data_IF_633372418509
#
_entry.id   IF_633372418509
#
_cell.length_a   1.000
_cell.length_b   1.000
_cell.length_c   1.000
_cell.angle_alpha   90.00
_cell.angle_beta   90.00
_cell.angle_gamma   90.00
#
_symmetry.space_group_name_H-M   'P 1'
#
loop_
_entity.id
_entity.type
_entity.pdbx_description
1 polymer ?
#
# COMPACT_ATOMS: atom_id res chain seq x y z
N UNK A 1 24.72 18.14 -8.77
CA UNK A 1 24.45 16.95 -9.38
C UNK A 1 23.05 16.63 -9.70
N UNK A 2 22.84 15.82 -10.83
CA UNK A 2 21.35 15.79 -10.62
C UNK A 2 21.39 14.08 -10.32
N UNK A 3 20.98 14.32 -8.96
CA UNK A 3 20.67 12.51 -8.72
C UNK A 3 18.90 12.25 -9.24
N UNK A 4 19.49 11.23 -10.19
CA UNK A 4 18.16 10.14 -10.88
C UNK A 4 17.50 9.26 -9.61
N UNK A 5 16.34 9.01 -9.47
CA UNK A 5 15.51 8.56 -8.76
C UNK A 5 14.85 7.66 -9.88
N UNK A 6 14.48 7.65 -10.98
CA UNK A 6 13.68 7.19 -12.28
C UNK A 6 13.96 8.23 -13.19
N UNK A 7 13.64 6.97 -14.93
CA UNK A 7 14.21 7.59 -15.75
C UNK A 7 13.51 6.60 -16.75
N UNK A 8 13.11 7.22 -18.15
CA UNK A 8 12.76 6.67 -19.16
C UNK A 8 12.98 7.26 -20.63
N UNK A 9 13.05 6.72 -21.65
CA UNK A 9 13.01 7.31 -23.10
C UNK A 9 11.98 7.59 -23.76
N UNK A 10 11.16 8.61 -23.45
CA UNK A 10 9.85 9.04 -24.15
C UNK A 10 9.42 8.25 -25.36
N UNK A 11 8.31 8.51 -25.97
CA UNK A 11 7.97 8.19 -27.79
C UNK A 11 8.98 9.34 -28.87
N UNK A 12 9.17 10.31 -28.39
CA UNK A 12 9.94 11.41 -28.68
C UNK A 12 11.71 10.59 -28.71
N UNK A 13 11.99 9.96 -28.38
CA UNK A 13 13.10 9.54 -27.91
C UNK A 13 14.10 10.67 -26.47
N UNK A 14 13.57 11.16 -26.38
CA UNK A 14 14.07 12.36 -25.57
C UNK A 14 13.76 11.66 -23.88
N UNK A 15 14.94 11.51 -23.24
CA UNK A 15 14.65 11.33 -21.85
C UNK A 15 14.06 12.16 -20.60
N UNK A 16 13.23 11.74 -20.10
CA UNK A 16 12.13 12.27 -18.89
C UNK A 16 12.88 11.24 -17.49
N UNK A 17 13.50 12.67 -16.69
CA UNK A 17 14.67 12.07 -15.13
C UNK A 17 13.34 12.71 -14.38
N UNK A 18 13.56 11.99 -13.10
CA UNK A 18 12.46 11.49 -12.00
C UNK A 18 13.77 12.00 -11.19
N UNK A 19 14.01 13.45 -10.58
CA UNK A 19 15.32 13.41 -9.42
C UNK A 19 15.03 13.01 -7.76
N UNK A 20 16.12 12.19 -7.44
CA UNK A 20 16.22 11.85 -6.13
C UNK A 20 15.08 12.45 -5.11
N UNK A 21 15.73 14.18 -5.00
CA UNK A 21 14.82 14.26 -3.57
C UNK A 21 13.26 15.25 -4.00
N UNK A 22 12.90 14.79 -5.51
CA UNK A 22 11.68 15.50 -5.72
C UNK A 22 10.98 13.85 -5.92
N UNK A 23 11.59 12.84 -6.04
CA UNK A 23 10.42 11.56 -5.43
C UNK A 23 10.54 11.61 -3.97
N UNK A 24 11.19 11.78 -3.21
CA UNK A 24 11.71 11.65 -2.24
C UNK A 24 10.15 12.98 -1.16
N UNK A 25 10.20 14.19 -1.82
CA UNK A 25 9.24 14.66 -1.41
C UNK A 25 7.62 14.30 -1.71
N UNK A 26 7.82 13.84 -3.03
CA UNK A 26 6.61 13.88 -3.37
C UNK A 26 5.79 12.41 -2.68
N UNK A 27 6.83 11.21 -2.40
CA UNK A 27 6.08 10.21 -1.82
C UNK A 27 6.51 10.01 0.09
N UNK A 28 7.32 11.20 0.25
CA UNK A 28 7.01 11.82 1.69
C UNK A 28 5.58 12.75 1.84
N UNK A 29 4.74 13.56 0.52
CA UNK A 29 3.84 14.03 1.16
C UNK A 29 2.87 12.98 0.99
N UNK A 30 2.87 12.13 0.09
CA UNK A 30 1.62 11.34 0.21
C UNK A 30 1.68 10.18 1.01
N UNK A 31 2.73 9.84 1.36
CA UNK A 31 2.35 8.78 2.74
C UNK A 31 2.02 9.52 3.77
N UNK A 32 2.41 10.51 4.16
CA UNK A 32 1.92 11.29 5.10
C UNK A 32 0.31 11.76 4.78
N UNK A 33 -0.31 12.14 3.83
CA UNK A 33 -1.67 12.02 3.73
C UNK A 33 -2.41 10.69 3.87
N UNK A 34 -1.62 9.52 3.02
CA UNK A 34 -2.18 8.42 3.55
C UNK A 34 -2.60 8.09 4.91
N UNK A 35 -1.43 8.28 5.67
CA UNK A 35 -1.39 8.18 7.36
C UNK A 35 -2.28 8.61 7.52
N UNK A 36 -2.52 10.09 7.76
CA UNK A 36 -3.06 11.03 8.39
C UNK A 36 -2.96 11.20 9.59
N UNK A 37 -4.06 11.78 10.66
CA UNK A 37 -3.93 11.70 12.26
C UNK A 37 -3.17 10.44 12.48
N UNK A 38 -2.98 9.62 12.15
CA UNK A 38 -2.64 8.26 12.61
C UNK A 38 -0.91 8.06 12.47
N UNK A 39 -0.31 8.74 11.70
CA UNK A 39 1.47 9.15 12.05
C UNK A 39 1.40 9.57 10.51
N UNK A 40 1.33 10.82 10.19
CA UNK A 40 1.90 11.30 9.22
C UNK A 40 3.45 11.78 9.17
N UNK A 41 3.38 12.56 10.63
CA UNK A 41 4.91 12.42 10.80
C UNK A 41 5.91 10.91 10.47
N UNK A 42 5.99 10.29 10.87
CA UNK A 42 6.53 8.77 10.37
C UNK A 42 6.31 8.27 8.91
N UNK A 43 5.57 8.60 8.36
CA UNK A 43 5.27 8.03 7.40
C UNK A 43 5.83 9.04 5.91
N UNK A 44 5.89 10.44 6.72
CA UNK A 44 6.59 11.59 5.92
C UNK A 44 8.20 11.24 6.11
N UNK A 45 8.51 10.88 7.40
CA UNK A 45 9.96 10.82 7.41
C UNK A 45 9.93 9.40 6.35
N UNK A 46 9.42 8.24 6.77
CA UNK A 46 9.91 7.04 5.86
C UNK A 46 10.34 7.17 4.25
N UNK A 47 9.38 8.05 3.96
CA UNK A 47 9.05 8.71 2.86
C UNK A 47 10.87 9.24 2.31
N UNK A 48 10.80 10.42 2.77
CA UNK A 48 12.28 11.14 3.00
C UNK A 48 13.18 10.44 2.33
N UNK A 49 13.24 9.35 3.69
CA UNK A 49 14.75 8.44 3.86
C UNK A 49 14.53 7.56 2.96
N UNK A 50 13.61 6.72 2.45
CA UNK A 50 12.94 5.40 1.94
C UNK A 50 14.82 4.84 0.66
N UNK A 51 14.85 5.59 -0.04
CA UNK A 51 15.31 5.99 -0.74
C UNK A 51 16.64 6.57 -1.13
N UNK A 52 17.26 6.71 0.10
CA UNK A 52 18.45 7.77 0.62
C UNK A 52 19.78 7.41 -0.56
N UNK A 53 19.99 5.59 -0.31
CA UNK A 53 20.96 4.70 -1.07
C UNK A 53 21.05 5.36 -2.48
N UNK A 54 20.07 6.24 -2.72
CA UNK A 54 20.08 6.73 -4.52
C UNK A 54 20.80 7.57 -4.41
N UNK A 55 21.60 8.28 -3.87
CA UNK A 55 22.44 9.36 -3.77
C UNK A 55 23.93 8.57 -3.99
N UNK A 56 24.04 7.62 -3.68
CA UNK A 56 25.68 6.45 -3.86
C UNK A 56 25.87 6.85 -5.37
N UNK A 57 27.18 7.36 -5.63
CA UNK A 57 27.36 7.51 -6.94
C UNK A 57 27.75 6.33 -7.74
N UNK A 58 27.57 5.12 -7.01
CA UNK A 58 27.66 3.74 -7.51
C UNK A 58 26.13 3.49 -8.14
N UNK A 59 25.07 3.96 -7.76
CA UNK A 59 23.81 3.40 -7.70
C UNK A 59 23.46 4.62 -9.00
N UNK A 60 24.20 6.05 -8.86
CA UNK A 60 23.46 6.66 -9.84
C UNK A 60 24.59 6.08 -11.81
N UNK A 61 25.53 5.14 -11.46
CA UNK A 61 26.25 4.80 -12.17
C UNK A 61 25.32 3.54 -12.68
N UNK A 62 24.78 2.39 -12.17
CA UNK A 62 24.02 1.99 -12.39
C UNK A 62 22.49 1.95 -12.76
N UNK A 63 22.06 2.56 -12.37
CA UNK A 63 20.70 3.22 -13.01
C UNK A 63 20.89 3.84 -14.35
N UNK A 64 21.94 4.37 -14.47
CA UNK A 64 22.19 4.45 -15.98
C UNK A 64 22.37 3.73 -16.57
N UNK A 65 23.16 2.55 -16.33
CA UNK A 65 23.60 1.76 -17.16
C UNK A 65 22.54 0.66 -17.56
N UNK A 66 21.61 0.34 -16.65
CA UNK A 66 20.19 -0.34 -17.01
C UNK A 66 19.09 -0.11 -17.49
N UNK A 67 18.75 1.58 -17.33
CA UNK A 67 17.96 2.37 -18.13
C UNK A 67 18.38 2.62 -19.72
N UNK A 68 19.71 2.65 -19.70
CA UNK A 68 20.76 3.08 -21.01
C UNK A 68 20.93 4.15 -21.49
N UNK A 69 20.48 5.35 -20.28
CA UNK A 69 20.89 6.92 -20.21
C UNK A 69 22.30 7.02 -20.60
N UNK A 70 23.46 6.21 -20.47
CA UNK A 70 24.44 6.43 -21.23
C UNK A 70 25.04 5.75 -22.44
N UNK A 71 23.81 4.65 -22.97
CA UNK A 71 24.34 4.50 -23.94
C UNK A 71 24.03 5.44 -25.30
N UNK A 72 23.68 6.70 -25.49
CA UNK A 72 23.92 7.75 -26.17
C UNK A 72 25.14 8.17 -26.31
N UNK A 73 25.91 8.01 -24.76
CA UNK A 73 27.69 8.12 -25.25
C UNK A 73 28.47 7.02 -25.39
N UNK A 74 28.20 5.80 -25.38
CA UNK A 74 28.88 5.01 -25.46
C UNK A 74 29.48 4.80 -26.91
N UNK A 75 30.80 4.73 -27.08
CA UNK A 75 31.68 4.23 -28.49
C UNK A 75 30.81 2.44 -28.60
N UNK A 76 30.49 2.16 -29.47
CA UNK A 76 29.76 0.56 -29.86
C UNK A 76 30.74 -0.48 -29.58
N UNK A 77 31.82 -0.38 -28.65
CA UNK A 77 32.98 -1.70 -28.52
C UNK A 77 32.69 -2.02 -26.96
N UNK A 78 31.83 -1.34 -25.91
CA UNK A 78 31.85 -2.01 -24.72
C UNK A 78 30.34 -2.85 -24.52
N UNK A 79 29.26 -2.63 -25.38
CA UNK A 79 28.05 -2.88 -24.38
C UNK A 79 27.55 -4.27 -23.87
N UNK A 80 28.18 -5.50 -24.48
CA UNK A 80 27.63 -6.84 -24.26
C UNK A 80 28.93 -7.85 -23.36
N UNK A 81 28.84 -8.10 -22.18
CA UNK A 81 28.72 -9.01 -21.15
C UNK A 81 28.04 -9.20 -20.18
N UNK A 82 27.89 -8.12 -19.39
CA UNK A 82 27.92 -7.80 -17.70
C UNK A 82 26.68 -7.20 -17.25
N UNK A 83 25.75 -8.26 -16.76
CA UNK A 83 24.27 -7.96 -16.14
C UNK A 83 24.91 -6.88 -15.04
N UNK A 84 24.89 -5.48 -15.24
CA UNK A 84 25.56 -4.91 -13.39
C UNK A 84 24.68 -5.62 -12.35
N UNK A 85 25.72 -5.74 -11.45
CA UNK A 85 25.10 -5.92 -10.01
C UNK A 85 24.17 -5.19 -9.17
N UNK A 86 22.76 -5.17 -8.93
CA UNK A 86 22.26 -4.47 -8.16
C UNK A 86 22.79 -4.07 -6.65
N UNK A 87 22.84 -2.60 -6.76
CA UNK A 87 23.52 -1.75 -6.12
C UNK A 87 22.22 -1.52 -5.00
N UNK A 88 22.72 -2.10 -3.42
CA UNK A 88 21.62 -1.56 -2.32
C UNK A 88 21.84 -0.50 -2.11
N UNK A 89 20.13 0.26 -2.20
CA UNK A 89 20.02 1.40 -1.41
C UNK A 89 18.70 2.10 -0.51
N UNK A 90 18.29 0.35 -0.48
CA UNK A 90 17.15 0.73 0.99
C UNK A 90 17.59 0.45 1.87
N UNK A 91 18.71 0.45 2.67
CA UNK A 91 19.22 -0.13 3.57
C UNK A 91 19.98 1.56 4.79
N UNK A 92 20.55 2.10 3.26
CA UNK A 92 21.27 3.67 3.77
C UNK A 92 19.87 4.98 4.53
N UNK A 93 19.12 4.50 4.41
CA UNK A 93 17.65 5.49 5.00
C UNK A 93 17.68 4.93 6.36
N UNK A 94 16.77 3.50 6.52
CA UNK A 94 17.43 2.76 8.13
C UNK A 94 18.10 2.81 9.05
N UNK A 95 19.37 2.99 8.47
CA UNK A 95 20.39 3.02 9.32
C UNK A 95 20.68 4.43 9.45
N UNK A 96 20.57 5.52 8.38
CA UNK A 96 20.21 6.56 9.44
C UNK A 96 19.30 7.12 10.02
N UNK A 97 18.13 6.66 10.21
CA UNK A 97 17.36 6.79 11.25
C UNK A 97 17.50 6.17 12.69
N UNK A 98 18.39 5.34 12.65
CA UNK A 98 18.73 4.39 13.64
C UNK A 98 19.78 5.39 14.87
N UNK A 99 20.56 5.96 13.56
CA UNK A 99 22.02 6.41 14.28
C UNK A 99 21.23 8.24 14.51
N UNK A 100 19.95 8.95 14.14
CA UNK A 100 19.83 9.64 14.33
C UNK A 100 18.11 10.37 15.33
N UNK A 101 17.73 9.38 15.09
CA UNK A 101 16.40 9.95 15.99
C UNK A 101 16.42 8.51 17.55
N UNK A 102 15.11 9.00 18.40
CA UNK A 102 15.62 8.19 19.53
C UNK A 102 15.15 6.69 19.13
N UNK A 103 15.58 6.14 19.64
CA UNK A 103 15.41 4.41 19.73
C UNK A 103 14.35 3.94 18.81
N UNK A 104 13.21 3.84 20.26
CA UNK A 104 11.78 3.34 19.42
C UNK A 104 11.43 4.17 18.41
N UNK A 105 11.49 5.08 17.73
CA UNK A 105 11.32 5.98 16.57
C UNK A 105 11.94 5.69 15.35
N UNK A 106 13.54 5.81 15.22
CA UNK A 106 14.43 5.10 14.60
C UNK A 106 14.33 3.76 14.00
N UNK A 107 13.80 2.63 15.06
CA UNK A 107 13.81 0.84 14.67
C UNK A 107 12.50 1.39 14.35
N UNK A 108 11.68 1.67 14.75
CA UNK A 108 10.04 1.78 13.48
C UNK A 108 10.47 2.35 12.27
N UNK A 109 11.11 3.36 11.76
CA UNK A 109 11.60 3.86 10.82
C UNK A 109 12.22 2.82 9.92
N UNK A 110 13.26 2.84 10.65
CA UNK A 110 14.03 1.32 10.05
C UNK A 110 13.02 0.04 9.35
N UNK A 111 12.41 -0.22 9.88
CA UNK A 111 11.33 -1.23 9.74
C UNK A 111 10.68 -0.66 8.34
N UNK A 112 10.06 0.45 8.34
CA UNK A 112 9.50 1.15 7.44
C UNK A 112 10.38 1.15 5.93
N UNK A 113 11.96 1.70 6.13
CA UNK A 113 12.39 2.05 5.15
C UNK A 113 13.15 0.59 4.64
N UNK A 114 13.60 -0.47 5.31
CA UNK A 114 14.25 -1.10 5.14
C UNK A 114 13.91 -2.43 4.48
N UNK A 115 12.32 -2.29 4.90
CA UNK A 115 11.60 -3.12 4.03
C UNK A 115 10.79 -2.54 2.77
N UNK A 116 10.91 -1.48 2.30
CA UNK A 116 9.22 -0.97 1.69
C UNK A 116 10.11 -1.87 -0.02
N UNK A 117 11.05 -2.27 -0.04
CA UNK A 117 11.02 -3.00 -1.42
C UNK A 117 10.75 -4.66 -1.45
N UNK A 118 11.42 -5.32 0.31
CA UNK A 118 11.90 -6.40 0.38
C UNK A 118 10.56 -6.97 1.43
N UNK A 119 9.24 -6.54 2.15
CA UNK A 119 8.27 -6.70 3.20
C UNK A 119 9.28 -6.46 4.08
N UNK A 120 8.39 -6.60 5.45
CA UNK A 120 8.99 -6.56 6.88
C UNK A 120 9.32 -7.30 7.38
N UNK A 121 11.03 -7.54 7.42
CA UNK A 121 11.95 -8.45 8.10
C UNK A 121 11.73 -8.70 9.29
N UNK A 122 12.30 -9.74 9.96
CA UNK A 122 12.19 -10.34 11.48
C UNK A 122 13.57 -9.21 12.30
N UNK A 123 13.49 -9.00 13.09
CA UNK A 123 14.84 -8.77 13.77
C UNK A 123 15.84 -9.47 14.11
N UNK A 124 15.56 -10.35 14.65
CA UNK A 124 16.88 -11.68 14.71
C UNK A 124 16.90 -13.03 13.89
N UNK A 125 15.95 -12.99 12.71
CA UNK A 125 15.94 -14.47 12.67
C UNK A 125 16.87 -14.47 10.88
N UNK A 126 17.21 -15.50 10.04
CA UNK A 126 18.15 -15.54 9.13
C UNK A 126 17.74 -14.80 8.07
N UNK A 127 18.91 -13.20 7.14
CA UNK A 127 18.69 -12.16 6.79
C UNK A 127 18.24 -11.13 7.42
N UNK A 128 18.21 -10.93 9.00
CA UNK A 128 17.47 -10.02 9.80
C UNK A 128 18.23 -8.78 9.23
N UNK A 129 17.09 -7.59 9.78
CA UNK A 129 17.27 -6.44 9.34
C UNK A 129 18.45 -5.94 10.34
N UNK A 130 19.17 -6.60 11.67
CA UNK A 130 19.78 -5.95 12.57
C UNK A 130 21.29 -6.30 11.35
N UNK A 131 21.34 -7.16 10.92
CA UNK A 131 22.52 -7.76 10.40
C UNK A 131 22.52 -6.65 8.55
N UNK A 132 21.37 -6.13 8.14
CA UNK A 132 21.37 -5.12 7.33
C UNK A 132 21.68 -4.15 7.54
N UNK A 133 21.83 -3.69 8.95
CA UNK A 133 21.53 -2.21 9.04
C UNK A 133 23.52 -2.60 10.04
N UNK A 134 23.79 -3.80 10.16
CA UNK A 134 25.14 -3.59 10.67
C UNK A 134 26.02 -3.77 9.08
N UNK A 135 25.77 -3.83 8.49
CA UNK A 135 26.83 -3.72 7.29
C UNK A 135 26.28 -2.34 6.15
N UNK A 136 25.34 -1.66 6.67
CA UNK A 136 25.16 -0.18 5.81
C UNK A 136 25.70 0.77 6.03
N UNK A 137 26.91 0.26 7.04
CA UNK A 137 27.48 1.62 7.13
C UNK A 137 28.09 2.64 6.01
N UNK A 138 28.93 1.74 4.99
CA UNK A 138 29.13 2.12 3.44
C UNK A 138 28.45 2.86 2.63
N UNK A 139 27.37 2.27 2.75
CA UNK A 139 26.08 2.62 2.11
C UNK A 139 25.25 4.04 2.28
N UNK A 140 25.34 4.21 3.66
CA UNK A 140 24.81 5.51 4.32
C UNK A 140 26.09 6.60 4.10
N UNK A 141 27.25 6.54 4.31
CA UNK A 141 28.41 7.30 4.33
C UNK A 141 28.10 7.29 2.78
N UNK A 142 28.29 7.16 1.59
CA UNK A 142 28.51 7.24 0.37
C UNK A 142 27.11 7.88 -0.05
N UNK A 143 25.97 7.38 0.42
CA UNK A 143 24.50 8.43 0.09
C UNK A 143 24.61 9.81 0.73
N UNK A 144 25.09 10.15 1.63
CA UNK A 144 25.15 10.95 2.60
C UNK A 144 26.64 11.94 2.39
N UNK A 145 27.16 11.55 0.89
CA UNK A 145 28.28 12.06 0.12
C UNK A 145 27.51 12.91 -0.76
N UNK A 146 26.38 12.51 -1.46
CA UNK A 146 25.91 12.50 -2.51
C UNK A 146 24.94 13.55 -2.27
N UNK A 147 24.27 13.54 -0.95
CA UNK A 147 23.14 14.18 -0.70
C UNK A 147 23.92 15.88 -0.04
N UNK A 148 25.04 15.78 0.36
CA UNK A 148 25.60 17.32 0.49
C UNK A 148 25.74 17.78 -0.63
N UNK A 149 25.75 17.59 -1.85
CA UNK A 149 25.83 18.24 -3.18
C UNK A 149 24.44 18.23 -3.90
N UNK A 150 23.06 18.05 -3.03
CA UNK A 150 22.27 17.69 -3.61
C UNK A 150 21.50 18.94 -2.75
N UNK A 151 20.05 19.74 -2.91
CA UNK A 151 19.41 20.59 -2.17
C UNK A 151 18.83 20.01 -1.15
N UNK A 152 18.62 18.29 -1.16
CA UNK A 152 17.49 17.90 -0.14
C UNK A 152 18.58 17.69 1.17
N UNK A 153 19.76 18.20 1.23
CA UNK A 153 21.08 18.32 2.37
C UNK A 153 20.09 19.05 3.44
N UNK A 154 19.39 20.26 2.76
CA UNK A 154 18.98 21.40 4.12
C UNK A 154 17.45 20.54 4.54
N UNK A 155 16.65 19.48 4.06
CA UNK A 155 15.50 18.92 4.31
C UNK A 155 16.36 17.81 5.47
N UNK A 156 17.18 17.14 5.10
CA UNK A 156 17.58 15.79 5.70
C UNK A 156 18.29 16.64 7.04
N UNK A 157 18.64 17.92 6.94
CA UNK A 157 19.21 18.11 8.45
C UNK A 157 17.93 18.82 9.38
N UNK A 158 16.96 18.93 8.59
CA UNK A 158 15.79 19.50 9.67
C UNK A 158 15.01 18.30 10.13
N UNK A 159 15.24 17.21 10.06
CA UNK A 159 14.55 15.65 10.69
C UNK A 159 14.89 15.87 12.12
N UNK A 160 14.14 15.96 12.85
CA UNK A 160 14.19 15.93 14.55
C UNK A 160 13.22 14.84 15.06
N UNK A 161 13.47 14.56 16.16
CA UNK A 161 12.92 13.86 16.81
C UNK A 161 11.48 14.24 18.01
N UNK A 162 11.64 16.14 17.80
CA UNK A 162 10.38 16.71 18.29
C UNK A 162 8.99 16.56 17.24
N UNK A 163 9.31 16.58 15.90
CA UNK A 163 8.04 15.67 15.05
C UNK A 163 7.60 14.76 15.09
N UNK A 164 8.59 14.08 15.53
CA UNK A 164 8.09 12.49 15.71
C UNK A 164 7.61 12.43 17.12
N UNK A 165 8.05 12.81 18.01
CA UNK A 165 7.03 13.01 19.49
C UNK A 165 6.05 13.83 19.27
N UNK A 166 5.59 14.63 18.85
CA UNK A 166 4.50 15.48 18.50
C UNK A 166 3.38 14.47 17.57
N UNK A 167 4.47 13.89 16.42
CA UNK A 167 3.07 13.23 15.56
C UNK A 167 3.07 11.15 16.34
N UNK A 168 3.15 11.37 17.54
CA UNK A 168 3.42 10.16 18.03
C UNK A 168 2.01 9.36 18.28
N UNK A 169 1.16 8.53 17.61
CA UNK A 169 -0.22 8.63 18.48
C UNK A 169 -0.51 8.55 19.46
N UNK A 170 -1.67 9.31 20.23
CA UNK A 170 -2.02 9.09 21.57
C UNK A 170 -2.78 7.47 21.71
N UNK A 171 -3.24 6.73 20.88
CA UNK A 171 -3.74 5.49 21.14
C UNK A 171 -2.37 3.94 21.63
N UNK A 172 -1.28 4.64 21.13
CA UNK A 172 -0.10 3.70 21.82
C UNK A 172 0.44 4.05 22.87
N UNK A 173 -0.07 5.27 23.29
CA UNK A 173 0.89 5.79 25.17
C UNK A 173 0.11 5.33 26.25
N UNK A 174 0.78 5.27 26.84
CA UNK A 174 0.67 4.37 27.92
C UNK A 174 -0.52 2.82 28.04
N UNK A 175 -0.32 2.10 26.62
CA UNK A 175 -1.22 1.31 26.53
C UNK A 175 -0.61 -0.46 26.61
N UNK A 176 -1.14 -0.93 27.26
CA UNK A 176 -1.04 -2.47 28.13
C UNK A 176 -0.96 -3.54 26.38
N UNK A 177 -1.31 -3.50 25.57
CA UNK A 177 -1.00 -3.81 24.08
C UNK A 177 -0.23 -3.57 23.19
N UNK A 178 0.37 -2.80 23.62
CA UNK A 178 1.57 -1.54 23.04
C UNK A 178 2.34 -2.49 21.43
N UNK A 179 2.53 -3.62 21.92
CA UNK A 179 3.53 -4.49 20.99
C UNK A 179 2.56 -4.81 19.90
N UNK A 180 1.22 -5.21 19.92
CA UNK A 180 0.54 -5.69 19.10
C UNK A 180 0.19 -4.59 18.54
N UNK A 181 -0.30 -3.72 18.81
CA UNK A 181 -1.14 -2.11 18.34
C UNK A 181 0.04 -1.82 17.10
N UNK A 182 1.43 -1.49 18.09
CA UNK A 182 2.90 -0.49 17.43
C UNK A 182 2.89 -1.60 15.85
N UNK A 183 2.92 -3.23 16.05
CA UNK A 183 3.17 -4.02 15.19
C UNK A 183 1.64 -3.42 13.68
N UNK A 184 0.77 -3.62 14.47
CA UNK A 184 -0.75 -3.13 13.42
C UNK A 184 -0.39 -1.89 12.83
N UNK A 185 0.03 -0.38 13.52
CA UNK A 185 0.39 0.55 13.18
C UNK A 185 1.55 0.36 11.83
N UNK A 186 2.63 0.04 11.90
CA UNK A 186 4.10 -0.46 11.58
C UNK A 186 3.32 -1.23 10.92
N UNK A 187 2.60 -1.68 9.73
CA UNK A 187 2.19 -2.81 8.77
C UNK A 187 1.20 -1.59 7.86
N UNK A 188 0.73 -0.96 8.81
CA UNK A 188 -0.51 0.61 8.03
C UNK A 188 0.60 1.52 7.54
N UNK A 189 1.77 1.57 8.39
CA UNK A 189 2.54 2.73 8.03
C UNK A 189 3.68 2.51 6.68
N UNK A 190 3.99 1.24 6.47
CA UNK A 190 4.87 0.55 5.89
C UNK A 190 3.29 0.59 4.27
N UNK A 191 2.32 0.00 4.40
CA UNK A 191 1.30 0.48 3.20
C UNK A 191 1.51 1.66 2.85
N UNK A 192 1.13 2.52 3.89
CA UNK A 192 1.28 4.02 3.07
C UNK A 192 2.73 4.42 2.61
N UNK A 193 3.78 3.62 2.65
CA UNK A 193 4.98 4.10 2.00
C UNK A 193 5.27 3.79 0.55
N UNK A 194 4.77 2.18 0.78
CA UNK A 194 4.73 1.46 -0.38
C UNK A 194 3.88 2.07 -1.84
N UNK A 195 2.83 1.93 -0.94
CA UNK A 195 1.64 2.54 -2.02
C UNK A 195 2.20 4.10 -2.42
N UNK A 196 2.86 4.78 -1.93
CA UNK A 196 3.24 6.01 -2.22
C UNK A 196 4.26 6.19 -3.19
N UNK A 197 5.25 5.17 -2.94
CA UNK A 197 6.42 5.33 -3.42
C UNK A 197 6.18 4.65 -4.99
N UNK A 198 5.22 3.92 -5.63
CA UNK A 198 4.62 3.45 -6.03
C UNK A 198 3.71 4.41 -7.16
N UNK A 199 3.10 4.69 -6.09
CA UNK A 199 2.23 5.62 -7.63
C UNK A 199 2.78 6.91 -7.59
N UNK A 200 3.92 7.55 -7.19
CA UNK A 200 5.07 8.82 -8.17
C UNK A 200 5.51 8.12 -8.64
N UNK A 201 5.74 6.65 -8.70
CA UNK A 201 6.83 6.26 -9.85
C UNK A 201 5.40 6.01 -10.91
N UNK A 202 4.50 5.28 -10.99
CA UNK A 202 3.63 5.47 -12.05
C UNK A 202 3.40 6.65 -12.68
N UNK A 203 3.04 7.30 -11.59
CA UNK A 203 2.51 8.96 -12.29
C UNK A 203 3.64 9.63 -13.16
N UNK A 204 5.07 9.19 -12.78
CA UNK A 204 6.29 9.58 -13.51
C UNK A 204 6.21 8.92 -14.99
N UNK A 205 6.21 7.43 -15.24
CA UNK A 205 6.41 6.22 -15.74
C UNK A 205 5.82 6.96 -17.40
N UNK A 206 4.41 7.12 -16.61
CA UNK A 206 3.54 7.47 -18.02
C UNK A 206 3.44 9.42 -18.31
N UNK A 207 4.23 10.05 -17.76
CA UNK A 207 4.08 11.12 -17.60
C UNK A 207 3.22 12.45 -17.36
N UNK A 208 2.77 11.93 -15.46
CA UNK A 208 2.32 13.22 -14.71
C UNK A 208 3.34 13.69 -14.16
N UNK A 209 2.86 14.64 -13.52
CA UNK A 209 3.78 15.26 -12.42
C UNK A 209 3.29 14.74 -11.31
N UNK A 210 2.41 14.46 -10.73
CA UNK A 210 1.68 13.91 -9.46
C UNK A 210 0.68 12.98 -9.77
N UNK A 211 0.67 11.91 -8.50
CA UNK A 211 -0.25 10.76 -8.54
C UNK A 211 -1.61 11.38 -8.89
N UNK A 212 -1.63 12.44 -8.48
CA UNK A 212 -3.24 12.83 -8.13
C UNK A 212 -3.65 12.92 -9.68
N UNK A 213 -3.18 13.48 -10.73
CA UNK A 213 -3.00 14.04 -12.11
C UNK A 213 -3.17 12.50 -13.03
N UNK A 214 -2.20 11.95 -12.54
CA UNK A 214 -2.63 10.93 -13.01
C UNK A 214 -3.96 10.06 -12.73
N UNK A 215 -4.41 10.19 -11.54
CA UNK A 215 -5.89 9.66 -10.90
C UNK A 215 -6.63 10.33 -12.25
N UNK A 216 -6.55 11.49 -12.29
CA UNK A 216 -7.81 12.66 -12.69
C UNK A 216 -7.82 11.82 -14.31
N UNK A 217 -6.62 11.56 -14.92
CA UNK A 217 -6.62 11.50 -16.33
C UNK A 217 -6.70 10.07 -16.49
N UNK A 218 -7.82 8.85 -15.68
CA UNK A 218 -7.91 7.63 -15.53
C UNK A 218 -7.29 6.50 -15.98
N UNK A 219 -6.16 6.85 -15.24
CA UNK A 219 -4.81 5.77 -15.37
C UNK A 219 -5.59 4.70 -14.44
N UNK A 220 -6.04 4.82 -13.60
CA UNK A 220 -6.90 3.52 -12.65
C UNK A 220 -7.72 3.23 -12.61
N UNK A 221 -8.50 2.53 -12.39
CA UNK A 221 -10.03 1.68 -12.39
C UNK A 221 -10.75 2.52 -11.27
N UNK A 222 -11.81 3.29 -11.99
CA UNK A 222 -12.85 3.98 -10.93
C UNK A 222 -13.53 3.17 -10.56
N UNK A 223 -14.23 2.58 -9.06
CA UNK A 223 -15.13 1.86 -8.55
C UNK A 223 -16.61 2.53 -8.32
N UNK A 224 -17.42 2.48 -8.30
CA UNK A 224 -18.13 2.92 -7.85
C UNK A 224 -18.91 3.31 -6.47
N UNK A 225 -18.86 4.59 -6.16
CA UNK A 225 -19.30 4.93 -4.72
C UNK A 225 -20.15 4.31 -3.93
N UNK A 226 -20.04 4.77 -2.56
CA UNK A 226 -20.93 3.55 -1.61
C UNK A 226 -22.46 4.19 -1.84
N UNK A 227 -23.04 5.32 -2.35
CA UNK A 227 -24.46 5.69 -2.70
C UNK A 227 -24.47 4.68 -4.10
N UNK A 228 -23.79 4.53 -4.55
CA UNK A 228 -24.20 3.79 -6.30
C UNK A 228 -24.10 2.54 -5.54
N UNK A 229 -23.27 1.91 -4.73
CA UNK A 229 -23.60 0.44 -4.31
C UNK A 229 -24.85 0.31 -3.40
N UNK A 230 -24.86 1.01 -2.65
CA UNK A 230 -26.09 1.07 -1.79
C UNK A 230 -27.41 1.03 -2.75
N UNK A 231 -27.51 1.66 -3.74
CA UNK A 231 -28.24 1.77 -4.50
C UNK A 231 -28.09 0.59 -5.71
N UNK A 232 -27.81 0.02 -6.14
CA UNK A 232 -26.87 -1.68 -6.63
C UNK A 232 -27.98 -2.58 -5.72
N UNK A 233 -27.53 -2.44 -4.79
CA UNK A 233 -27.71 -3.63 -3.56
C UNK A 233 -29.69 -3.19 -3.19
N UNK A 234 -30.05 -2.03 -3.18
CA UNK A 234 -31.34 -1.81 -3.26
C UNK A 234 -32.34 -2.41 -4.09
N UNK A 235 -31.93 -2.45 -5.43
CA UNK A 235 -32.36 -2.67 -6.43
C UNK A 235 -32.19 -4.36 -6.75
N UNK A 236 -31.76 -4.88 -6.16
CA UNK A 236 -30.80 -6.30 -5.60
C UNK A 236 -31.70 -6.89 -5.07
N UNK A 237 -32.11 -5.99 -3.53
CA UNK A 237 -32.77 -6.72 -2.98
C UNK A 237 -34.57 -6.98 -3.03
N UNK A 238 -35.00 -5.64 -3.69
CA UNK A 238 -36.34 -5.44 -4.15
C UNK A 238 -36.74 -6.52 -5.43
N UNK A 239 -35.86 -6.99 -6.20
CA UNK A 239 -36.03 -8.13 -7.01
C UNK A 239 -36.16 -9.85 -6.33
N UNK A 240 -35.23 -9.63 -5.50
CA UNK A 240 -35.53 -10.75 -4.72
C UNK A 240 -36.66 -10.71 -3.84
N UNK A 241 -37.22 -9.66 -3.75
CA UNK A 241 -38.76 -9.82 -2.91
C UNK A 241 -39.71 -9.77 -3.93
N UNK A 242 -39.46 -9.95 -4.93
CA UNK A 242 -40.60 -9.46 -6.47
C UNK A 242 -41.02 -11.23 -6.71
N UNK A 243 -39.68 -12.36 -6.24
CA UNK A 243 -40.19 -13.25 -6.77
C UNK A 243 -39.96 -14.18 -5.49
N UNK A 244 -39.69 -14.06 -4.16
CA UNK A 244 -40.18 -14.55 -3.08
C UNK A 244 -41.61 -14.77 -2.86
N UNK A 245 -41.88 -15.99 -2.04
CA UNK A 245 -42.82 -16.31 -1.65
C UNK A 245 -42.97 -15.42 -0.12
N UNK A 246 -43.71 -14.57 -0.04
CA UNK A 246 -44.23 -13.66 1.20
C UNK A 246 -45.22 -14.25 1.93
N UNK A 247 -45.71 -15.47 1.64
CA UNK A 247 -46.51 -16.02 3.09
C UNK A 247 -45.78 -17.28 3.50
N UNK A 248 -44.29 -17.31 3.48
CA UNK A 248 -43.11 -18.02 3.70
C UNK A 248 -42.61 -17.36 5.18
N UNK A 249 -42.75 -18.13 6.18
CA UNK A 249 -42.24 -17.98 7.82
C UNK A 249 -41.22 -17.15 7.75
N UNK A 250 -39.91 -18.06 7.00
CA UNK A 250 -38.97 -17.95 6.93
C UNK A 250 -37.93 -16.73 5.76
N UNK A 251 -38.98 -16.35 4.98
CA UNK A 251 -39.09 -14.92 4.60
C UNK A 251 -39.38 -13.69 5.20
N UNK A 252 -40.54 -14.08 6.15
CA UNK A 252 -41.24 -13.21 7.17
C UNK A 252 -39.76 -12.88 8.03
N UNK A 253 -39.45 -13.91 8.93
CA UNK A 253 -38.07 -13.70 9.74
C UNK A 253 -36.66 -13.30 8.87
N UNK A 254 -36.12 -13.39 7.75
CA UNK A 254 -35.30 -13.08 7.11
C UNK A 254 -35.55 -11.12 6.70
N UNK A 255 -36.76 -10.87 6.55
CA UNK A 255 -37.08 -9.55 6.73
C UNK A 255 -37.05 -8.53 7.80
N UNK A 256 -37.49 -9.95 8.68
CA UNK A 256 -37.27 -8.85 10.02
C UNK A 256 -35.93 -8.84 10.37
N UNK A 257 -35.41 -9.69 10.35
CA UNK A 257 -33.56 -9.69 10.68
C UNK A 257 -33.04 -8.31 9.90
N UNK A 258 -33.22 -8.13 8.43
CA UNK A 258 -32.77 -7.07 7.69
C UNK A 258 -33.71 -5.63 8.04
N UNK A 259 -34.61 -5.73 8.89
CA UNK A 259 -34.88 -4.74 9.12
C UNK A 259 -34.39 -4.29 10.53
N UNK A 260 -34.32 -5.01 11.53
CA UNK A 260 -32.89 -5.12 12.58
C UNK A 260 -31.71 -5.07 12.38
N UNK A 261 -30.83 -4.84 11.25
CA UNK A 261 -30.09 -4.61 10.68
C UNK A 261 -29.41 -3.31 10.54
N UNK A 262 -30.83 -2.49 9.42
CA UNK A 262 -31.02 -1.24 9.24
C UNK A 262 -30.96 -0.07 10.08
N UNK A 263 -32.20 -0.50 11.34
CA UNK A 263 -31.81 -0.03 12.48
C UNK A 263 -30.77 0.28 13.08
N UNK A 264 -30.69 -0.99 13.39
CA UNK A 264 -29.16 -1.02 14.04
C UNK A 264 -27.90 0.08 13.47
N UNK A 265 -27.62 0.01 12.28
CA UNK A 265 -26.63 0.78 11.11
C UNK A 265 -26.75 2.18 10.98
N UNK A 266 -28.15 2.54 11.73
CA UNK A 266 -28.56 4.53 12.76
C UNK A 266 -27.43 4.03 13.39
N UNK A 267 -26.92 3.86 14.58
CA UNK A 267 -27.00 3.97 15.91
C UNK A 267 -25.24 3.97 15.77
N UNK A 268 -24.88 5.51 16.27
CA UNK A 268 -23.51 5.75 16.60
C UNK A 268 -22.60 4.83 17.27
N UNK A 269 -22.35 3.52 17.09
CA UNK A 269 -21.61 2.58 17.92
C UNK A 269 -20.03 1.72 16.63
N UNK A 270 -19.64 1.59 17.57
CA UNK A 270 -18.47 0.85 16.68
C UNK A 270 -18.11 -0.38 16.36
N UNK A 271 -19.10 -1.02 17.37
CA UNK A 271 -19.23 -2.72 17.33
C UNK A 271 -20.74 -3.35 17.53
N UNK A 272 -20.72 -4.28 16.65
CA UNK A 272 -22.22 -4.92 16.38
C UNK A 272 -21.54 -6.06 16.29
N UNK A 273 -22.91 -6.91 16.34
CA UNK A 273 -23.10 -8.52 16.57
C UNK A 273 -24.34 -8.73 16.08
N UNK A 274 -24.24 -10.02 15.16
CA UNK A 274 -25.19 -10.37 14.09
C UNK A 274 -25.22 -12.15 14.57
N UNK A 275 -26.46 -12.48 15.37
CA UNK A 275 -26.45 -13.57 15.73
C UNK A 275 -27.72 -14.20 14.93
N UNK A 276 -27.43 -14.94 13.75
CA UNK A 276 -28.27 -15.47 12.57
C UNK A 276 -28.46 -17.13 12.10
N UNK A 277 -28.55 -17.53 12.36
CA UNK A 277 -28.79 -19.11 12.06
C UNK A 277 -28.30 -19.04 10.54
N UNK A 278 -27.48 -20.24 10.10
CA UNK A 278 -27.32 -20.71 8.50
C UNK A 278 -28.88 -20.15 8.04
N UNK A 279 -28.58 -19.96 6.32
CA UNK A 279 -29.84 -19.88 6.09
C UNK A 279 -30.95 -18.76 6.19
N UNK A 280 -30.51 -17.72 7.79
CA UNK A 280 -31.29 -16.56 7.64
C UNK A 280 -31.15 -15.18 7.44
N UNK A 281 -29.60 -15.22 6.16
CA UNK A 281 -30.07 -14.28 5.36
C UNK A 281 -28.75 -13.20 5.67
N UNK A 282 -28.04 -13.85 6.45
CA UNK A 282 -26.53 -13.36 7.30
C UNK A 282 -25.48 -12.39 6.39
N UNK A 283 -25.29 -12.73 5.04
CA UNK A 283 -24.94 -12.36 4.03
C UNK A 283 -24.96 -11.02 3.18
N UNK A 284 -26.69 -11.48 3.07
CA UNK A 284 -27.24 -9.92 2.63
C UNK A 284 -27.35 -8.65 3.44
N UNK A 285 -28.21 -9.70 4.61
CA UNK A 285 -28.45 -8.45 5.91
C UNK A 285 -27.00 -7.88 6.39
N UNK A 286 -26.05 -8.49 6.50
CA UNK A 286 -24.74 -7.93 7.15
C UNK A 286 -23.90 -6.60 5.88
N UNK A 287 -24.10 -7.29 4.79
CA UNK A 287 -24.26 -6.23 3.60
C UNK A 287 -24.39 -4.80 3.13
N UNK A 288 -25.96 -5.34 3.75
CA UNK A 288 -26.88 -3.98 3.88
C UNK A 288 -26.69 -3.50 5.06
N UNK A 289 -26.58 -3.63 5.92
CA UNK A 289 -25.59 -2.79 7.49
C UNK A 289 -24.53 -1.75 7.14
N UNK A 290 -23.57 -2.86 6.26
CA UNK A 290 -22.51 -1.78 6.09
C UNK A 290 -22.52 -0.96 5.44
N UNK A 291 -23.76 -1.01 4.42
CA UNK A 291 -23.77 0.16 2.94
C UNK A 291 -24.44 0.98 3.71
N UNK A 292 -25.65 1.13 4.53
CA UNK A 292 -26.37 2.04 5.37
C UNK A 292 -25.23 2.67 6.52
N UNK A 293 -24.74 1.76 6.79
CA UNK A 293 -23.74 2.66 8.23
C UNK A 293 -22.87 3.58 7.55
N UNK A 294 -21.86 2.90 6.52
CA UNK A 294 -21.37 3.71 5.97
C UNK A 294 -21.51 4.55 5.57
N UNK A 295 -22.35 4.96 4.86
CA UNK A 295 -22.97 6.21 4.35
C UNK A 295 -23.75 7.12 5.26
N UNK A 296 -24.45 6.48 6.48
CA UNK A 296 -24.78 7.51 7.48
C UNK A 296 -23.23 8.14 8.43
N UNK A 297 -22.31 7.41 8.54
CA UNK A 297 -21.38 7.88 9.16
C UNK A 297 -19.90 8.33 8.27
N UNK A 298 -20.41 8.58 6.83
CA UNK A 298 -19.26 8.82 6.13
C UNK A 298 -17.77 7.67 6.38
N UNK A 299 -18.29 6.97 5.42
CA UNK A 299 -16.73 5.60 5.78
C UNK A 299 -16.77 5.80 4.16
N UNK A 300 -15.06 5.41 3.73
CA UNK A 300 -14.72 5.52 2.99
C UNK A 300 -14.81 4.23 1.87
N UNK A 301 -15.25 3.02 2.53
CA UNK A 301 -14.59 1.96 2.17
C UNK A 301 -15.37 0.31 3.31
N UNK A 302 -16.11 -0.49 2.51
CA UNK A 302 -16.69 -1.84 3.52
C UNK A 302 -15.49 -2.81 3.37
N UNK A 303 -14.93 -3.64 4.31
CA UNK A 303 -13.70 -4.48 4.53
C UNK A 303 -14.56 -5.44 4.69
N UNK A 304 -14.78 -6.79 4.32
CA UNK A 304 -15.56 -8.01 4.82
C UNK A 304 -14.37 -9.08 4.89
N UNK A 305 -13.89 -9.58 6.14
CA UNK A 305 -13.18 -10.27 6.39
C UNK A 305 -13.34 -12.01 6.89
N UNK A 306 -13.26 -13.25 6.03
CA UNK A 306 -13.86 -14.62 6.25
C UNK A 306 -12.57 -15.39 6.33
N UNK A 307 -12.94 -16.04 7.52
CA UNK A 307 -12.07 -16.96 8.07
C UNK A 307 -11.52 -18.27 6.57
N UNK A 308 -12.51 -18.22 6.53
CA UNK A 308 -12.33 -19.75 5.04
C UNK A 308 -12.39 -18.91 3.47
N UNK A 309 -11.24 -19.61 2.50
CA UNK A 309 -11.39 -19.25 0.95
C UNK A 309 -12.59 -19.47 0.59
N UNK A 310 -13.37 -20.60 0.83
CA UNK A 310 -14.85 -21.04 0.20
C UNK A 310 -15.73 -20.42 0.68
N UNK A 311 -15.58 -20.13 1.62
CA UNK A 311 -16.80 -18.68 2.48
C UNK A 311 -16.51 -17.81 1.38
N UNK A 312 -15.28 -17.19 1.43
CA UNK A 312 -15.16 -15.68 0.81
C UNK A 312 -15.87 -16.02 -0.90
N UNK A 313 -15.28 -16.99 -1.61
CA UNK A 313 -15.81 -17.23 -3.02
C UNK A 313 -16.88 -17.18 -3.06
N UNK A 314 -18.04 -18.10 -1.96
CA UNK A 314 -19.14 -17.62 -2.32
C UNK A 314 -19.81 -16.31 -2.05
N UNK A 315 -19.63 -15.44 -0.72
CA UNK A 315 -19.99 -14.60 -0.35
C UNK A 315 -19.52 -13.29 -1.56
N UNK A 316 -18.18 -13.46 -1.91
CA UNK A 316 -17.97 -12.86 -3.28
C UNK A 316 -19.08 -12.87 -4.70
N UNK A 317 -19.31 -13.87 -4.49
CA UNK A 317 -20.16 -14.18 -5.69
C UNK A 317 -21.83 -13.87 -5.12
N UNK A 318 -21.85 -13.58 -4.16
CA UNK A 318 -23.28 -13.20 -3.73
C UNK A 318 -23.35 -11.53 -3.86
N UNK A 319 -22.26 -10.75 -3.42
CA UNK A 319 -22.02 -9.74 -3.49
C UNK A 319 -22.16 -9.27 -5.05
N UNK A 320 -20.79 -9.92 -5.86
CA UNK A 320 -20.80 -9.67 -7.02
C UNK A 320 -22.71 -9.14 -7.79
N UNK A 321 -23.43 -10.45 -7.71
CA UNK A 321 -24.52 -10.29 -8.11
C UNK A 321 -25.71 -9.23 -7.83
N UNK A 322 -25.05 -8.48 -6.54
CA UNK A 322 -25.67 -7.44 -5.58
C UNK A 322 -25.28 -6.16 -5.90
N UNK A 323 -24.21 -6.16 -6.30
CA UNK A 323 -23.11 -4.62 -6.58
C UNK A 323 -22.30 -4.52 -7.87
N UNK A 324 -22.48 -5.28 -8.76
CA UNK A 324 -21.49 -5.78 -10.11
C UNK A 324 -20.42 -6.13 -9.80
N UNK A 325 -19.26 -6.70 -11.21
CA UNK A 325 -18.31 -7.59 -10.97
C UNK A 325 -17.19 -6.58 -10.13
N UNK A 326 -17.16 -5.21 -10.65
CA UNK A 326 -16.15 -4.53 -10.88
C UNK A 326 -15.94 -3.76 -9.24
N UNK A 327 -17.09 -3.74 -8.57
CA UNK A 327 -17.33 -3.66 -7.29
C UNK A 327 -16.33 -4.14 -5.90
N UNK A 328 -16.48 -5.78 -6.91
CA UNK A 328 -16.15 -6.71 -5.64
C UNK A 328 -14.63 -7.11 -5.52
N UNK A 329 -13.54 -6.60 -4.95
CA UNK A 329 -12.44 -7.09 -5.03
C UNK A 329 -12.38 -8.02 -3.73
N UNK A 330 -12.06 -9.11 -4.42
CA UNK A 330 -11.58 -10.70 -3.46
C UNK A 330 -9.97 -10.16 -3.13
N UNK A 331 -9.34 -11.12 -2.23
CA UNK A 331 -8.12 -11.19 -1.63
C UNK A 331 -8.33 -12.75 -0.99
N UNK A 332 -7.52 -13.17 -1.39
CA UNK A 332 -7.39 -14.55 -0.76
C UNK A 332 -5.66 -15.12 -0.13
N UNK A 333 -5.73 -14.55 1.06
CA UNK A 333 -4.41 -14.57 1.53
C UNK A 333 -3.86 -15.85 1.51
N UNK A 334 -3.07 -16.43 0.70
CA UNK A 334 -3.11 -18.18 0.35
C UNK A 334 -1.05 -18.39 0.78
N UNK A 335 -0.76 -18.80 1.48
CA UNK A 335 0.65 -19.19 1.91
C UNK A 335 0.88 -19.83 0.29
N UNK A 336 1.68 -18.70 0.01
CA UNK A 336 2.68 -19.58 -0.95
C UNK A 336 3.69 -20.22 -0.86
N UNK A 337 3.73 -21.14 -0.98
CA UNK A 337 5.03 -22.28 -0.83
C UNK A 337 5.81 -22.40 -1.83
N UNK A 338 7.22 -22.04 -2.34
CA UNK A 338 8.09 -22.11 -3.34
C UNK A 338 7.79 -23.18 -4.45
N UNK A 339 7.29 -22.96 -5.40
CA UNK A 339 7.86 -23.85 -6.88
C UNK A 339 7.26 -23.48 -7.91
N UNK A 340 7.59 -23.12 -8.82
CA UNK A 340 7.96 -23.01 -10.78
C UNK A 340 6.44 -22.49 -11.10
N UNK A 341 6.53 -21.84 -11.96
CA UNK A 341 6.46 -21.88 -13.19
C UNK A 341 5.97 -20.43 -14.52
N UNK A 342 6.63 -19.97 -14.97
CA UNK A 342 6.51 -18.80 -16.37
C UNK A 342 5.21 -19.85 -17.22
N UNK A 343 4.26 -19.53 -17.07
CA UNK A 343 3.33 -19.36 -18.19
C UNK A 343 3.34 -17.91 -19.29
N UNK A 344 2.90 -18.28 -20.79
CA UNK A 344 3.08 -17.08 -21.54
C UNK A 344 1.43 -17.43 -22.20
N UNK A 345 0.59 -16.54 -22.32
CA UNK A 345 -0.95 -16.56 -22.68
C UNK A 345 -1.54 -14.89 -22.60
N UNK A 346 -1.80 -14.39 -22.83
CA UNK A 346 -3.04 -13.35 -23.16
C UNK A 346 -3.83 -13.10 -22.19
N UNK A 347 -4.40 -11.82 -21.09
CA UNK A 347 -4.97 -11.35 -20.38
C UNK A 347 -6.71 -11.16 -20.65
N UNK A 348 -7.41 -12.73 -20.12
CA UNK A 348 -8.64 -12.55 -19.99
C UNK A 348 -8.83 -13.56 -18.39
N UNK A 349 -9.59 -12.73 -17.74
CA UNK A 349 -9.76 -13.67 -16.35
C UNK A 349 -8.98 -13.71 -15.45
N UNK A 350 -8.33 -12.81 -14.80
CA UNK A 350 -7.51 -12.60 -13.67
C UNK A 350 -8.51 -12.56 -12.21
N UNK A 351 -8.73 -13.83 -11.76
CA UNK A 351 -8.57 -14.03 -10.92
C UNK A 351 -7.69 -13.54 -9.78
N UNK A 352 -7.30 -12.83 -8.67
CA UNK A 352 -6.30 -12.12 -7.93
C UNK A 352 -5.35 -13.16 -7.41
N UNK A 353 -5.39 -14.17 -7.69
CA UNK A 353 -4.37 -15.11 -7.75
C UNK A 353 -2.73 -14.35 -7.80
N UNK A 354 -2.50 -14.22 -6.69
CA UNK A 354 -0.96 -13.68 -6.65
C UNK A 354 -0.58 -14.66 -7.21
N UNK A 355 0.32 -13.73 -8.55
CA UNK A 355 1.44 -14.49 -9.11
C UNK A 355 2.61 -13.02 -8.47
N UNK A 356 3.06 -13.73 -7.48
CA UNK A 356 4.33 -13.14 -6.44
C UNK A 356 5.49 -13.04 -7.49
N UNK A 357 6.63 -12.64 -8.13
CA UNK A 357 7.85 -12.27 -8.88
C UNK A 357 8.00 -11.32 -8.19
N UNK A 358 8.70 -10.84 -7.29
CA UNK A 358 9.68 -9.71 -6.30
C UNK A 358 8.37 -8.73 -6.13
N UNK A 359 8.30 -8.52 -4.68
CA UNK A 359 8.43 -7.67 -4.14
C UNK A 359 6.48 -6.76 -4.38
N UNK A 360 5.54 -7.51 -3.56
CA UNK A 360 4.56 -6.92 -3.07
C UNK A 360 3.83 -7.55 -1.62
N UNK A 361 4.07 -7.39 -0.53
CA UNK A 361 3.45 -7.58 0.30
C UNK A 361 2.49 -7.25 0.69
N UNK A 362 0.93 -7.83 0.97
CA UNK A 362 -0.18 -7.43 1.14
C UNK A 362 -0.33 -5.95 1.83
N UNK A 363 -0.60 -4.85 1.32
CA UNK A 363 -1.52 -3.55 1.77
C UNK A 363 -2.62 -4.23 2.34
N UNK A 364 -2.95 -4.30 3.83
CA UNK A 364 -4.00 -4.43 4.36
C UNK A 364 -4.31 -3.72 4.78
N UNK A 365 -5.77 -3.09 4.26
CA UNK A 365 -6.12 -1.92 4.69
C UNK A 365 -7.52 -2.25 4.80
#
# INVERSE_FOLDING_TARGET
MDFIAHTYQDKNGEWQIHQVHEHLYKVAELAARFAGERGAAFARYAGLLHDLGKFQEDFQKYIKSVTGFDKENAHIEDVDTVKPSKIPHSTAGAKYAVQHFETLCGHILAYLIAGHHAGLADWQDKGNLVKRLKQADKELADALSGVKQDAFNTDLNRLCDEDLFTGFPEFLCNNEQFNVEVHLWMRFLFSCLVDADFLDTEAFMNGYGTADEAKQAGIRPTFPDLAELNWRYRAYMDGLAETANQESEINQERNQILAQCFQAAGLDKRLFSLTVPTGGGKTLASLGFALKHALTFNKKRIIYAIPFTSIIEQNAGVFRRALGDEAVLEHHSNLETDEKRKCTQPPCHRKLGCTFNHYHQCTIF
#
